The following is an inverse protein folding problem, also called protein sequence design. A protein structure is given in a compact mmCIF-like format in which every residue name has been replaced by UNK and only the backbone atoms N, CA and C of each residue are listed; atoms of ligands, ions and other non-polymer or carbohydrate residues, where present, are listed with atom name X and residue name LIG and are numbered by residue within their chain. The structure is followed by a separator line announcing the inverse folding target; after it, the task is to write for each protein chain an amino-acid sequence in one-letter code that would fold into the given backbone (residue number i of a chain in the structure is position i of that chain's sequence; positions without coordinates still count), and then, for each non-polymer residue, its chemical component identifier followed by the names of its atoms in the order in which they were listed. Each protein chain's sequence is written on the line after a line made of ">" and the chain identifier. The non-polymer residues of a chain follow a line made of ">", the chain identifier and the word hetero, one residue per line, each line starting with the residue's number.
data_IF_823416603354
#
_entry.id   IF_823416603354
#
_cell.length_a   1.000
_cell.length_b   1.000
_cell.length_c   1.000
_cell.angle_alpha   90.00
_cell.angle_beta   90.00
_cell.angle_gamma   90.00
#
_symmetry.space_group_name_H-M   'P 1'
#
loop_
_entity.id
_entity.type
_entity.pdbx_description
1 polymer ?
#
# COMPACT_ATOMS: atom_id res chain seq x y z
N UNK A 1 -42.84 -18.23 -32.97
CA UNK A 1 -42.85 -16.34 -32.50
C UNK A 1 -41.69 -16.39 -31.32
N UNK A 2 -40.78 -16.09 -31.12
CA UNK A 2 -39.48 -16.08 -30.14
C UNK A 2 -39.84 -14.46 -29.13
N UNK A 3 -40.36 -14.52 -27.95
CA UNK A 3 -40.14 -13.00 -27.27
C UNK A 3 -38.99 -13.21 -26.25
N UNK A 4 -37.92 -12.46 -26.45
CA UNK A 4 -36.71 -13.11 -25.65
C UNK A 4 -36.59 -11.75 -24.68
N UNK A 5 -36.26 -12.11 -23.49
CA UNK A 5 -35.60 -11.77 -22.38
C UNK A 5 -34.59 -11.01 -22.81
N UNK A 6 -34.65 -9.71 -22.55
CA UNK A 6 -33.78 -8.85 -22.29
C UNK A 6 -32.77 -8.61 -20.64
N UNK A 7 -32.42 -9.37 -20.33
CA UNK A 7 -31.65 -8.47 -19.37
C UNK A 7 -30.83 -7.75 -19.56
N UNK A 8 -31.35 -6.57 -18.30
CA UNK A 8 -30.13 -5.93 -18.35
C UNK A 8 -28.85 -5.36 -17.46
N UNK A 9 -27.68 -5.26 -18.13
CA UNK A 9 -26.84 -5.82 -17.74
C UNK A 9 -26.35 -4.16 -16.56
N UNK A 10 -26.20 -4.16 -15.82
CA UNK A 10 -25.78 -3.09 -14.41
C UNK A 10 -24.91 -3.17 -14.07
N UNK A 11 -23.53 -3.24 -14.78
CA UNK A 11 -22.27 -3.84 -14.74
C UNK A 11 -21.42 -2.44 -15.06
N UNK A 12 -21.58 -1.55 -16.18
CA UNK A 12 -20.84 -1.01 -16.98
C UNK A 12 -20.63 0.23 -16.10
N UNK A 13 -19.74 0.22 -15.06
CA UNK A 13 -19.03 1.59 -14.90
C UNK A 13 -18.22 2.33 -15.00
N UNK A 14 -18.33 2.82 -16.13
CA UNK A 14 -17.26 3.73 -16.86
C UNK A 14 -17.12 4.76 -16.19
N UNK A 15 -15.74 5.00 -15.56
CA UNK A 15 -15.37 5.71 -14.73
C UNK A 15 -14.13 6.52 -16.07
N UNK A 16 -14.62 7.68 -16.13
CA UNK A 16 -14.19 8.62 -17.03
C UNK A 16 -13.16 9.53 -16.45
N UNK A 17 -11.84 9.35 -15.53
CA UNK A 17 -11.20 10.18 -15.50
C UNK A 17 -9.86 9.49 -15.57
N UNK A 18 -9.36 8.89 -17.27
CA UNK A 18 -8.09 8.48 -17.18
C UNK A 18 -6.84 9.47 -16.43
N UNK A 19 -5.91 9.24 -16.16
CA UNK A 19 -4.81 10.00 -16.20
C UNK A 19 -5.07 10.54 -17.26
N UNK A 20 -4.79 12.51 -16.87
CA UNK A 20 -4.79 13.27 -18.29
C UNK A 20 -4.01 12.49 -19.53
N UNK A 21 -4.91 12.17 -20.43
CA UNK A 21 -4.50 11.76 -21.60
C UNK A 21 -3.58 12.15 -22.40
N UNK A 22 -2.81 13.65 -22.03
CA UNK A 22 -1.81 14.55 -22.73
C UNK A 22 -0.99 13.66 -22.79
N UNK A 23 0.16 13.54 -23.60
CA UNK A 23 0.88 12.52 -23.92
C UNK A 23 2.16 13.69 -23.51
N UNK A 24 1.78 14.56 -23.13
CA UNK A 24 2.96 15.55 -22.92
C UNK A 24 3.37 15.61 -21.10
N UNK A 25 2.58 14.86 -20.44
CA UNK A 25 2.16 15.13 -19.04
C UNK A 25 3.42 14.56 -18.38
N UNK A 26 4.07 13.33 -18.79
CA UNK A 26 5.39 13.13 -18.39
C UNK A 26 6.70 13.00 -18.92
N UNK A 27 7.91 13.63 -18.16
CA UNK A 27 9.00 13.90 -18.40
C UNK A 27 9.87 13.28 -17.57
N UNK A 28 10.95 12.32 -18.58
CA UNK A 28 12.20 12.15 -17.35
C UNK A 28 12.56 13.24 -16.36
N UNK A 29 12.07 14.48 -16.58
CA UNK A 29 12.41 15.57 -15.33
C UNK A 29 11.62 15.43 -13.77
N UNK A 30 10.52 14.97 -14.16
CA UNK A 30 9.83 14.81 -13.11
C UNK A 30 9.18 13.65 -13.08
N UNK A 31 9.15 13.20 -11.70
CA UNK A 31 8.52 11.58 -11.57
C UNK A 31 7.34 11.25 -12.06
N UNK A 32 6.69 10.33 -13.22
CA UNK A 32 5.33 10.66 -12.76
C UNK A 32 4.65 10.48 -12.15
N UNK A 33 4.72 9.79 -11.10
CA UNK A 33 4.20 9.59 -9.78
C UNK A 33 3.64 11.10 -9.62
N UNK A 34 4.72 12.32 -9.06
CA UNK A 34 4.50 13.33 -8.87
C UNK A 34 4.03 14.45 -9.80
N UNK A 35 3.87 13.96 -11.27
CA UNK A 35 3.32 14.46 -12.18
C UNK A 35 1.93 14.13 -11.72
N UNK A 36 1.34 13.18 -11.52
CA UNK A 36 -0.41 12.42 -11.46
C UNK A 36 -0.50 13.34 -9.94
N UNK A 37 0.08 13.54 -9.15
CA UNK A 37 -0.30 14.23 -7.73
C UNK A 37 -0.35 16.21 -8.31
N UNK A 38 -0.07 16.26 -8.74
CA UNK A 38 0.33 17.71 -9.32
C UNK A 38 -0.83 18.85 -8.68
N UNK A 39 -2.16 18.21 -9.49
CA UNK A 39 -3.06 18.82 -9.05
C UNK A 39 -4.12 18.89 -8.19
N UNK A 40 -3.25 17.53 -7.43
CA UNK A 40 -4.02 17.19 -6.15
C UNK A 40 -3.81 18.02 -4.92
N UNK A 41 -4.47 18.62 -3.62
CA UNK A 41 -4.60 19.36 -2.37
C UNK A 41 -4.42 18.63 -1.05
N UNK A 42 -5.25 17.61 -1.38
CA UNK A 42 -5.58 16.45 0.03
C UNK A 42 -4.81 15.25 -0.78
N UNK A 43 -4.01 14.84 -0.19
CA UNK A 43 -3.71 13.52 -0.54
C UNK A 43 -3.60 12.43 0.41
N UNK A 44 -4.32 11.56 0.51
CA UNK A 44 -4.69 10.38 1.57
C UNK A 44 -3.40 9.62 0.93
N UNK A 45 -2.48 9.23 2.00
CA UNK A 45 -1.27 8.14 1.68
C UNK A 45 -1.62 7.28 2.67
N UNK A 46 -2.14 5.97 2.28
CA UNK A 46 -2.83 4.92 3.03
C UNK A 46 -1.94 3.54 3.29
N UNK A 47 -1.05 2.52 3.94
CA UNK A 47 -0.51 1.75 4.24
C UNK A 47 -1.45 0.28 3.68
N UNK A 48 -1.32 -0.72 2.68
CA UNK A 48 -2.09 -1.43 1.70
C UNK A 48 -2.06 -3.18 2.71
N UNK A 49 -0.89 -3.34 3.49
CA UNK A 49 -0.88 -4.82 3.31
C UNK A 49 -0.19 -4.61 5.03
N UNK A 50 -0.71 -3.46 5.75
CA UNK A 50 -1.24 -3.41 7.45
C UNK A 50 -0.21 -3.48 8.19
N UNK A 51 -0.19 -3.13 9.50
CA UNK A 51 0.76 -2.77 10.38
C UNK A 51 1.71 -1.50 10.27
N UNK A 52 2.75 -1.62 9.34
CA UNK A 52 3.82 -1.30 9.03
C UNK A 52 4.27 -0.67 7.80
N UNK A 53 2.81 -0.62 6.73
CA UNK A 53 3.09 -0.47 5.17
C UNK A 53 2.75 1.24 5.19
N UNK A 54 2.52 1.74 6.24
CA UNK A 54 2.54 3.28 6.04
C UNK A 54 3.71 4.39 6.29
N UNK A 55 4.70 3.50 6.71
CA UNK A 55 6.01 4.13 6.30
C UNK A 55 6.62 3.81 5.03
N UNK A 56 6.24 2.81 4.40
CA UNK A 56 6.80 3.06 2.92
C UNK A 56 6.12 3.99 2.46
N UNK A 57 5.24 4.93 2.89
CA UNK A 57 4.82 6.00 2.16
C UNK A 57 5.13 7.61 2.72
N UNK A 58 6.05 7.37 3.97
CA UNK A 58 6.71 8.49 4.54
C UNK A 58 7.28 9.44 3.32
N UNK A 59 8.57 8.19 2.37
CA UNK A 59 9.40 9.42 1.59
C UNK A 59 8.37 9.65 0.95
N UNK A 60 7.49 10.10 0.29
CA UNK A 60 6.25 10.70 -0.59
C UNK A 60 5.60 11.37 0.26
N UNK A 61 5.18 11.26 1.56
CA UNK A 61 4.80 12.71 2.70
C UNK A 61 5.23 13.53 2.91
N UNK A 62 6.95 13.37 3.26
CA UNK A 62 7.58 14.54 3.33
C UNK A 62 8.10 15.12 1.98
N UNK A 63 8.15 14.78 1.01
CA UNK A 63 8.22 15.16 -0.16
C UNK A 63 6.69 16.15 -0.92
N UNK A 64 5.72 15.80 -0.51
CA UNK A 64 4.56 16.60 -0.83
C UNK A 64 4.45 17.34 0.18
N UNK A 65 4.36 17.27 1.70
CA UNK A 65 4.46 18.45 2.71
C UNK A 65 5.40 19.26 2.45
N UNK A 66 6.68 19.00 1.79
CA UNK A 66 7.27 20.13 1.70
C UNK A 66 7.08 21.10 0.24
N UNK A 67 6.09 20.19 -0.66
CA UNK A 67 5.33 21.04 -1.80
C UNK A 67 4.58 21.75 -1.51
N UNK A 68 4.00 21.65 0.03
CA UNK A 68 2.33 22.43 0.39
C UNK A 68 1.13 21.47 0.19
N UNK A 69 1.71 20.50 -0.25
CA UNK A 69 0.48 19.51 -0.76
C UNK A 69 -0.18 19.20 1.08
N UNK A 70 -1.67 19.16 0.93
CA UNK A 70 -2.07 18.51 2.40
C UNK A 70 -2.01 17.02 2.05
N UNK A 71 -1.20 16.50 3.23
CA UNK A 71 -1.01 15.23 3.25
C UNK A 71 -1.62 14.62 4.33
N UNK A 72 -2.53 13.44 4.61
CA UNK A 72 -3.33 12.32 5.40
C UNK A 72 -2.53 10.90 5.76
N UNK A 73 -2.16 10.40 6.68
CA UNK A 73 -1.75 9.00 6.68
C UNK A 73 -3.24 8.02 7.28
N UNK A 74 -3.00 7.11 6.71
CA UNK A 74 -3.72 6.09 6.83
C UNK A 74 -2.99 4.14 6.97
N UNK A 75 -3.49 3.49 7.62
CA UNK A 75 -2.79 2.71 7.55
C UNK A 75 -4.34 1.05 8.28
N UNK A 76 -3.89 0.13 7.46
CA UNK A 76 -4.96 -1.05 7.63
C UNK A 76 -4.18 -1.59 9.01
N UNK A 77 -4.54 -1.20 10.37
CA UNK A 77 -3.90 -1.63 11.17
C UNK A 77 -3.94 -3.25 11.95
N UNK A 78 -3.08 -3.43 12.21
CA UNK A 78 -2.80 -4.90 12.58
C UNK A 78 -2.54 -5.17 14.53
N UNK A 79 -2.92 -3.48 15.29
CA UNK A 79 -2.92 -3.35 16.71
C UNK A 79 -4.45 -3.26 17.39
N UNK A 80 -4.28 -4.03 18.28
CA UNK A 80 -5.60 -3.82 19.05
C UNK A 80 -6.48 -3.12 19.21
N UNK A 81 -6.74 -2.54 17.96
CA UNK A 81 -7.41 -0.81 17.89
C UNK A 81 -8.96 -0.90 18.81
N UNK A 82 -9.63 -1.35 19.10
CA UNK A 82 -10.56 -1.72 20.04
C UNK A 82 -10.02 -1.87 21.68
N UNK A 83 -8.73 -1.25 21.81
CA UNK A 83 -8.14 -1.33 23.09
C UNK A 83 -7.84 0.17 23.26
N UNK A 84 -7.92 1.52 22.10
CA UNK A 84 -7.71 2.24 22.23
C UNK A 84 -9.32 3.64 22.77
N UNK A 85 -9.06 4.53 23.33
CA UNK A 85 -10.34 5.35 23.89
C UNK A 85 -10.60 5.61 22.76
N UNK A 86 -12.07 5.85 23.29
CA UNK A 86 -12.95 5.85 22.17
C UNK A 86 -13.99 7.18 21.31
N UNK A 87 -12.55 8.22 21.91
CA UNK A 87 -12.32 9.74 21.90
C UNK A 87 -11.53 9.89 20.04
N UNK A 88 -10.73 8.59 20.55
CA UNK A 88 -10.36 8.79 19.45
C UNK A 88 -11.03 8.36 17.97
N UNK A 89 -12.00 7.55 18.08
CA UNK A 89 -12.77 7.30 16.81
C UNK A 89 -13.78 8.74 16.18
N UNK A 90 -13.31 8.05 15.08
CA UNK A 90 -13.90 9.09 14.58
C UNK A 90 -15.14 8.80 13.43
N UNK A 91 -15.54 7.59 13.14
CA UNK A 91 -16.85 6.94 12.93
C UNK A 91 -16.51 5.25 13.49
N UNK A 92 -17.22 4.45 13.26
CA UNK A 92 -17.49 2.91 13.13
C UNK A 92 -15.50 2.17 13.26
N UNK A 93 -15.43 2.86 12.12
CA UNK A 93 -14.07 2.11 11.46
C UNK A 93 -13.07 3.14 11.29
N UNK A 94 -13.00 4.07 11.81
CA UNK A 94 -12.19 4.73 11.77
C UNK A 94 -11.52 5.44 12.96
N UNK A 95 -10.27 5.57 13.64
CA UNK A 95 -9.38 5.67 14.39
C UNK A 95 -8.49 6.90 13.67
N UNK A 96 -8.69 8.24 14.87
CA UNK A 96 -7.66 8.89 14.32
C UNK A 96 -6.44 8.89 15.45
N UNK A 97 -5.39 8.61 15.42
CA UNK A 97 -4.67 7.95 16.24
C UNK A 97 -3.50 9.16 15.85
N UNK A 98 -3.19 10.42 17.25
CA UNK A 98 -2.58 10.89 17.70
C UNK A 98 -1.58 10.81 18.36
N UNK A 99 -0.89 11.64 18.75
CA UNK A 99 0.78 11.42 20.12
C UNK A 99 0.21 11.30 21.15
N UNK A 100 -0.35 11.84 21.81
CA UNK A 100 -1.06 11.40 22.83
C UNK A 100 -2.17 9.85 23.51
N UNK A 101 -2.31 9.32 21.98
CA UNK A 101 -3.52 8.09 21.79
C UNK A 101 -2.76 7.04 22.83
N UNK A 102 -3.40 6.44 23.66
CA UNK A 102 -2.63 5.63 24.34
C UNK A 102 -3.00 4.28 23.99
N UNK A 103 -2.27 2.88 23.74
CA UNK A 103 -2.79 1.62 23.96
C UNK A 103 -2.49 1.02 24.56
N UNK A 104 -2.94 -0.07 25.48
CA UNK A 104 -1.79 -1.07 26.28
C UNK A 104 -1.02 -2.15 25.32
N UNK A 105 -1.43 -2.30 23.83
CA UNK A 105 -0.85 -3.31 23.03
C UNK A 105 0.77 -2.60 22.74
N UNK A 106 1.28 -3.76 22.66
CA UNK A 106 2.44 -3.99 23.01
C UNK A 106 3.43 -3.29 21.01
N UNK A 107 1.83 -3.87 20.45
CA UNK A 107 2.17 -3.79 18.71
C UNK A 107 1.81 -2.42 18.49
N UNK A 108 1.70 -1.00 18.13
CA UNK A 108 1.28 -0.13 17.61
C UNK A 108 1.88 0.84 16.86
N UNK A 109 2.14 0.51 15.56
CA UNK A 109 3.02 1.33 15.14
C UNK A 109 2.50 2.22 14.53
N UNK A 110 1.23 2.93 14.44
CA UNK A 110 0.38 4.12 13.83
C UNK A 110 0.52 4.85 15.43
N UNK A 111 0.37 4.68 16.78
CA UNK A 111 0.73 5.16 17.81
C UNK A 111 2.11 5.73 17.91
N UNK A 112 3.00 5.15 17.24
CA UNK A 112 4.67 5.72 17.73
C UNK A 112 4.92 6.46 16.56
N UNK A 113 4.57 5.95 14.93
CA UNK A 113 4.48 7.03 14.30
C UNK A 113 3.82 8.32 14.22
N UNK A 114 2.47 8.32 15.06
CA UNK A 114 2.40 9.40 15.38
C UNK A 114 3.17 10.51 16.11
N UNK A 115 3.75 9.66 17.66
CA UNK A 115 4.60 10.43 18.50
C UNK A 115 5.54 11.06 17.36
N UNK A 116 6.35 10.27 16.55
CA UNK A 116 7.26 10.38 15.86
C UNK A 116 7.13 11.79 15.06
N UNK A 117 5.91 11.73 14.52
CA UNK A 117 5.49 13.22 13.54
C UNK A 117 5.68 14.26 14.62
N UNK A 118 4.72 14.12 15.92
CA UNK A 118 4.64 15.66 16.75
C UNK A 118 6.07 15.82 17.04
N UNK A 119 7.21 14.43 17.24
CA UNK A 119 8.44 15.56 17.77
C UNK A 119 8.98 15.80 16.69
N UNK A 120 8.81 16.13 15.35
CA UNK A 120 9.61 16.24 13.93
C UNK A 120 8.74 17.62 13.58
N UNK A 121 7.88 17.86 14.16
CA UNK A 121 6.47 19.30 13.94
C UNK A 121 6.05 18.56 13.00
N UNK A 122 5.85 17.96 12.36
CA UNK A 122 4.96 17.49 11.19
C UNK A 122 3.22 17.05 12.07
N UNK A 123 2.51 17.25 10.83
CA UNK A 123 0.71 16.16 10.84
C UNK A 123 1.04 15.01 11.36
N UNK A 124 0.70 15.34 12.74
CA UNK A 124 1.04 13.56 13.55
C UNK A 124 -0.12 12.86 13.59
N UNK A 125 -1.33 12.90 13.19
CA UNK A 125 -2.33 12.11 13.30
C UNK A 125 -2.18 11.23 11.85
N UNK A 126 -2.80 9.55 12.70
CA UNK A 126 -2.49 8.94 11.43
C UNK A 126 -3.54 8.02 11.66
N UNK A 127 -4.70 8.27 10.99
CA UNK A 127 -6.06 7.43 10.69
C UNK A 127 -5.87 5.82 10.38
N UNK A 128 -6.92 5.35 11.27
CA UNK A 128 -6.06 3.61 11.58
C UNK A 128 -7.70 2.96 11.10
N UNK A 129 -7.56 2.03 10.44
CA UNK A 129 -8.42 1.20 10.20
C UNK A 129 -8.42 -0.28 10.72
N UNK A 130 -9.61 -1.03 11.83
CA UNK A 130 -9.30 -2.12 12.50
C UNK A 130 -9.20 -3.44 10.96
N UNK A 131 -8.84 -4.16 11.52
CA UNK A 131 -8.85 -5.63 10.41
C UNK A 131 -10.19 -6.27 9.61
N UNK A 132 -10.45 -5.56 8.64
CA UNK A 132 -11.77 -5.55 8.20
C UNK A 132 -11.78 -6.10 6.66
N UNK A 133 -13.39 -6.35 6.20
CA UNK A 133 -13.65 -6.47 4.95
C UNK A 133 -13.67 -5.61 3.69
N UNK A 134 -14.28 -6.04 2.78
CA UNK A 134 -13.74 -5.02 1.49
C UNK A 134 -15.10 -3.50 2.01
N UNK A 135 -16.15 -4.21 2.03
CA UNK A 135 -17.33 -3.38 2.23
C UNK A 135 -16.96 -2.45 3.71
N UNK A 136 -16.96 -2.85 4.58
CA UNK A 136 -16.88 -1.61 5.80
C UNK A 136 -15.30 -1.05 5.72
N UNK A 137 -14.45 -1.23 5.20
CA UNK A 137 -12.77 -0.69 5.03
C UNK A 137 -13.63 0.54 3.53
N UNK A 138 -13.91 0.22 2.63
CA UNK A 138 -14.86 1.12 1.74
C UNK A 138 -15.24 1.82 2.47
N UNK A 139 -16.17 1.69 3.12
CA UNK A 139 -16.96 2.98 4.00
C UNK A 139 -16.14 4.10 5.05
N UNK A 140 -15.14 3.15 5.47
CA UNK A 140 -14.39 4.07 6.29
C UNK A 140 -13.31 4.88 5.37
N UNK A 141 -12.84 4.49 4.17
CA UNK A 141 -12.69 5.22 3.24
C UNK A 141 -13.12 6.49 2.45
N UNK A 142 -14.59 5.74 2.30
CA UNK A 142 -15.32 7.29 1.81
C UNK A 142 -15.58 8.23 3.13
N UNK A 143 -15.71 7.69 4.49
CA UNK A 143 -15.54 8.80 5.59
C UNK A 143 -14.85 9.69 5.62
N UNK A 144 -13.09 9.50 5.26
CA UNK A 144 -11.98 10.10 5.42
C UNK A 144 -11.72 10.99 3.87
N UNK A 145 -12.75 10.49 3.11
CA UNK A 145 -12.44 11.15 1.55
C UNK A 145 -13.27 12.13 2.08
N UNK A 146 -14.78 11.83 2.35
CA UNK A 146 -15.81 13.16 2.88
C UNK A 146 -15.02 14.14 3.71
N UNK A 147 -14.29 13.34 4.61
CA UNK A 147 -14.31 14.47 5.98
C UNK A 147 -13.17 15.02 5.79
N UNK A 148 -12.06 14.73 4.55
CA UNK A 148 -10.74 15.17 4.39
C UNK A 148 -10.53 16.52 3.32
N UNK A 149 -11.75 15.88 2.61
CA UNK A 149 -11.86 16.76 1.11
C UNK A 149 -10.58 15.82 0.43
N UNK A 150 -10.64 14.84 0.22
CA UNK A 150 -9.58 14.16 -0.57
C UNK A 150 -9.56 13.53 -1.72
N UNK A 151 -8.54 14.41 -2.30
CA UNK A 151 -8.86 14.47 -3.69
C UNK A 151 -7.76 13.61 -4.88
N UNK A 152 -6.52 12.64 -4.03
CA UNK A 152 -5.70 11.74 -3.93
C UNK A 152 -5.51 11.00 -3.02
N UNK A 153 -5.53 9.77 -3.36
CA UNK A 153 -5.31 7.99 -2.87
C UNK A 153 -4.50 7.51 -3.36
N UNK A 154 -3.10 7.35 -2.52
CA UNK A 154 -1.90 6.46 -2.80
C UNK A 154 -2.27 5.35 -1.34
N UNK A 155 -2.24 4.34 -2.52
CA UNK A 155 -2.25 3.04 -1.41
C UNK A 155 -0.14 2.38 -1.76
N UNK A 156 0.06 2.51 -0.53
CA UNK A 156 1.57 2.18 0.02
C UNK A 156 1.60 0.66 0.25
N UNK A 157 2.70 -0.15 -0.18
CA UNK A 157 2.80 -1.54 -0.02
C UNK A 157 4.47 -1.50 0.07
N UNK A 158 4.91 -2.41 1.24
CA UNK A 158 6.30 -2.99 1.92
C UNK A 158 6.09 -3.58 1.15
N UNK A 159 6.36 -4.00 0.00
CA UNK A 159 6.88 -4.88 -1.01
C UNK A 159 6.35 -4.65 -2.33
N UNK A 160 5.71 -5.70 -2.57
CA UNK A 160 5.69 -5.93 -3.88
C UNK A 160 4.40 -6.70 -4.61
N UNK A 161 3.64 -7.65 -3.59
CA UNK A 161 2.66 -8.32 -3.28
C UNK A 161 1.09 -8.36 -3.95
N UNK A 162 1.26 -6.44 -3.75
CA UNK A 162 -0.14 -5.63 -4.14
C UNK A 162 -0.29 -5.78 -6.02
N UNK A 163 1.03 -6.19 -6.57
CA UNK A 163 1.12 -5.74 -7.27
C UNK A 163 0.71 -7.69 -8.54
N UNK A 164 0.33 -8.81 -7.55
CA UNK A 164 -0.29 -9.52 -7.90
C UNK A 164 -1.02 -10.20 -8.53
N UNK A 165 -1.72 -10.80 -9.34
CA UNK A 165 -3.20 -10.88 -10.02
C UNK A 165 -3.82 -12.11 -9.74
N UNK A 166 -3.22 -12.93 -9.41
CA UNK A 166 -3.68 -14.22 -8.50
C UNK A 166 -3.41 -15.60 -8.90
N UNK A 167 -3.13 -15.31 -10.26
CA UNK A 167 -2.49 -16.97 -10.87
C UNK A 167 -1.12 -16.86 -10.96
N UNK A 168 0.04 -16.46 -10.35
CA UNK A 168 1.02 -16.43 -10.05
C UNK A 168 1.82 -17.99 -8.92
N UNK A 169 2.46 -18.07 -9.12
CA UNK A 169 3.25 -19.64 -8.54
C UNK A 169 2.30 -19.52 -6.91
N UNK A 170 2.94 -18.13 -6.55
CA UNK A 170 2.68 -17.66 -5.27
C UNK A 170 2.45 -16.79 -5.12
N UNK A 171 1.24 -16.26 -3.78
CA UNK A 171 0.87 -14.87 -3.48
C UNK A 171 1.65 -14.20 -2.53
N UNK A 172 2.51 -14.81 -1.96
CA UNK A 172 2.72 -13.92 -0.61
C UNK A 172 1.84 -13.41 0.78
N UNK A 173 1.26 -12.22 0.84
CA UNK A 173 0.29 -11.57 2.03
C UNK A 173 -0.52 -10.84 1.51
N UNK A 174 -1.16 -11.42 0.27
CA UNK A 174 -1.84 -10.51 -0.37
C UNK A 174 -3.72 -9.90 0.51
N UNK A 175 -4.01 -10.66 1.37
CA UNK A 175 -5.23 -10.34 2.12
C UNK A 175 -4.96 -8.87 2.38
N UNK A 176 -4.40 -7.93 2.99
CA UNK A 176 -4.49 -6.64 3.52
C UNK A 176 -4.84 -5.93 2.24
N UNK A 177 -3.60 -6.18 1.32
CA UNK A 177 -3.16 -5.02 0.18
C UNK A 177 -4.56 -5.32 -0.75
N UNK A 178 -5.10 -5.96 -1.34
CA UNK A 178 -6.22 -6.64 -2.00
C UNK A 178 -7.40 -6.19 -1.53
N UNK A 179 -7.27 -6.32 -0.13
CA UNK A 179 -8.55 -5.70 0.40
C UNK A 179 -8.92 -3.60 0.35
N UNK A 180 -7.80 -3.15 0.68
CA UNK A 180 -7.73 -1.95 0.45
C UNK A 180 -7.65 -1.56 -1.01
N UNK A 181 -7.18 -2.57 -1.88
CA UNK A 181 -7.38 -1.84 -3.43
C UNK A 181 -8.56 -1.93 -3.33
N UNK A 182 -9.69 -3.25 -3.35
CA UNK A 182 -10.80 -3.58 -3.44
C UNK A 182 -11.73 -2.40 -2.89
N UNK A 183 -11.04 -1.99 -1.57
CA UNK A 183 -12.40 -0.57 -0.75
C UNK A 183 -11.81 0.58 -2.06
N UNK A 184 -10.81 1.00 -1.98
CA UNK A 184 -10.43 2.20 -2.98
C UNK A 184 -10.87 1.86 -4.40
N UNK A 185 -10.90 0.91 -5.00
CA UNK A 185 -11.30 0.65 -6.71
C UNK A 185 -12.78 1.53 -6.89
N UNK A 186 -13.71 1.42 -6.25
CA UNK A 186 -15.19 1.43 -6.27
C UNK A 186 -15.70 3.21 -5.47
N UNK A 187 -14.41 3.50 -5.24
CA UNK A 187 -14.48 5.34 -4.56
C UNK A 187 -14.11 6.13 -6.05
N UNK A 188 -15.09 7.67 -5.61
CA UNK A 188 -15.31 8.29 -7.00
C UNK A 188 -14.04 9.48 -5.83
N UNK A 189 -12.91 8.97 -6.42
CA UNK A 189 -11.37 10.18 -6.06
C UNK A 189 -11.02 10.19 -7.45
N UNK A 190 -10.50 11.64 -8.09
CA UNK A 190 -9.55 11.97 -9.08
C UNK A 190 -8.54 11.05 -9.54
N UNK A 191 -7.85 11.02 -8.62
CA UNK A 191 -6.43 10.13 -8.42
C UNK A 191 -6.27 9.09 -7.69
N UNK A 192 -6.33 8.04 -8.30
CA UNK A 192 -6.37 6.66 -7.38
C UNK A 192 -4.39 6.41 -7.80
N UNK A 193 -3.49 5.98 -7.13
CA UNK A 193 -2.19 4.89 -7.41
C UNK A 193 -2.36 4.20 -6.33
N UNK A 194 -1.43 3.22 -6.60
CA UNK A 194 -0.75 2.03 -5.83
C UNK A 194 0.57 2.68 -5.97
N UNK A 195 1.76 2.55 -5.15
CA UNK A 195 2.96 2.70 -4.75
C UNK A 195 3.44 1.37 -4.30
N UNK A 196 4.68 0.40 -4.85
CA UNK A 196 4.71 -0.77 -3.81
C UNK A 196 6.68 -0.13 -3.77
N UNK A 197 7.19 -0.44 -2.46
CA UNK A 197 8.02 0.03 -1.77
C UNK A 197 8.87 -1.02 -1.39
N UNK A 198 10.58 -1.92 -1.78
CA UNK A 198 10.90 -2.93 -1.56
C UNK A 198 11.08 -4.19 -1.99
N UNK A 199 11.09 -3.90 -3.80
CA UNK A 199 11.35 -5.08 -4.35
C UNK A 199 12.32 -6.23 -4.14
N UNK A 200 11.96 -7.70 -3.92
CA UNK A 200 12.69 -8.41 -3.53
C UNK A 200 12.03 -8.90 -2.10
N UNK A 201 11.66 -8.27 -1.40
CA UNK A 201 11.41 -7.91 0.20
C UNK A 201 10.46 -9.60 0.02
N UNK A 202 9.55 -9.86 -0.29
CA UNK A 202 8.43 -10.71 -0.33
C UNK A 202 9.08 -12.25 -0.78
N UNK A 203 9.92 -12.28 -1.52
CA UNK A 203 10.79 -13.51 -1.61
C UNK A 203 10.60 -14.90 -1.15
N UNK A 204 10.51 -14.14 0.50
CA UNK A 204 10.66 -14.87 2.00
C UNK A 204 9.30 -15.36 1.63
N UNK A 205 8.42 -14.92 1.32
CA UNK A 205 7.02 -15.21 1.81
C UNK A 205 6.62 -15.80 -0.23
N UNK A 206 7.42 -15.97 -0.92
CA UNK A 206 6.88 -17.07 -1.95
C UNK A 206 6.73 -15.88 -3.13
N UNK A 207 6.88 -14.98 -3.04
CA UNK A 207 6.78 -13.94 -4.46
C UNK A 207 7.61 -14.13 -5.92
N UNK A 208 7.41 -14.60 -6.59
CA UNK A 208 8.17 -15.02 -7.77
C UNK A 208 8.18 -13.02 -8.41
N UNK A 209 9.43 -12.72 -8.06
CA UNK A 209 9.93 -11.42 -8.62
C UNK A 209 9.76 -11.04 -10.41
N UNK A 210 10.22 -12.02 -11.21
CA UNK A 210 10.14 -12.45 -12.45
C UNK A 210 8.55 -12.03 -12.83
N UNK A 211 7.66 -12.74 -12.51
CA UNK A 211 6.47 -12.53 -12.46
C UNK A 211 5.47 -11.01 -11.92
N UNK A 212 6.18 -10.55 -11.16
CA UNK A 212 6.25 -9.06 -10.41
C UNK A 212 6.60 -7.97 -12.15
N UNK A 213 7.61 -8.35 -11.99
CA UNK A 213 8.15 -7.48 -13.25
C UNK A 213 6.86 -8.15 -14.33
N UNK A 214 6.44 -9.06 -14.61
CA UNK A 214 5.74 -9.65 -15.85
C UNK A 214 4.56 -8.63 -15.72
N UNK A 215 4.00 -8.76 -14.66
CA UNK A 215 3.06 -7.86 -13.98
C UNK A 215 2.91 -6.32 -14.37
N UNK A 216 4.16 -5.89 -14.64
CA UNK A 216 4.15 -4.51 -14.15
C UNK A 216 4.26 -4.07 -15.93
N UNK A 217 4.96 -5.45 -16.77
CA UNK A 217 5.13 -4.95 -18.02
C UNK A 217 3.73 -4.88 -19.04
N UNK A 218 2.76 -6.08 -18.30
CA UNK A 218 1.57 -5.70 -18.70
C UNK A 218 0.52 -4.27 -18.65
N UNK A 219 0.87 -4.10 -17.21
CA UNK A 219 0.40 -2.53 -16.75
C UNK A 219 0.96 -1.66 -17.65
N UNK A 220 2.31 -1.61 -17.74
CA UNK A 220 2.95 -0.46 -18.74
C UNK A 220 2.17 -0.59 -20.39
N UNK A 221 2.47 -1.39 -20.90
CA UNK A 221 1.14 -1.99 -22.31
C UNK A 221 0.17 -0.98 -21.98
N UNK A 222 -0.50 -1.27 -21.21
CA UNK A 222 -1.86 -1.19 -20.87
C UNK A 222 -1.96 1.04 -20.43
N UNK A 223 -0.88 1.22 -20.02
CA UNK A 223 -0.70 2.84 -19.91
C UNK A 223 -0.98 2.77 -17.99
N UNK A 224 -0.44 1.79 -17.37
CA UNK A 224 -1.24 1.55 -16.06
C UNK A 224 0.08 1.84 -15.09
N UNK A 225 1.09 1.57 -15.61
CA UNK A 225 2.49 1.86 -15.18
C UNK A 225 3.13 3.50 -14.93
N UNK A 226 2.87 4.03 -14.10
CA UNK A 226 4.10 5.66 -13.91
C UNK A 226 5.29 5.07 -13.45
N UNK A 227 6.03 4.36 -13.76
CA UNK A 227 7.37 4.29 -13.67
C UNK A 227 7.80 3.74 -12.37
N UNK A 228 8.97 4.06 -12.37
CA UNK A 228 9.78 3.45 -11.09
C UNK A 228 10.63 4.65 -10.37
N UNK A 229 10.85 4.95 -9.08
CA UNK A 229 11.72 6.35 -8.96
C UNK A 229 12.72 6.08 -7.75
N UNK A 230 13.56 5.66 -7.23
CA UNK A 230 14.21 5.65 -5.88
C UNK A 230 14.24 7.08 -5.16
N UNK A 231 14.08 6.43 -3.86
CA UNK A 231 14.83 7.15 -2.60
C UNK A 231 16.32 7.90 -3.05
N UNK A 232 16.61 9.03 -2.98
CA UNK A 232 18.21 9.63 -3.20
C UNK A 232 18.70 9.22 -1.76
N UNK A 233 19.40 8.13 -1.66
CA UNK A 233 19.93 7.87 -0.07
C UNK A 233 20.71 9.38 0.70
N UNK A 234 20.89 10.34 0.02
CA UNK A 234 21.37 11.37 1.10
C UNK A 234 20.28 12.51 1.11
N UNK A 235 19.16 12.33 0.37
CA UNK A 235 18.27 13.30 0.28
C UNK A 235 17.23 13.49 2.07
N UNK A 236 16.50 14.41 2.37
CA UNK A 236 15.77 14.54 3.26
C UNK A 236 14.82 13.70 3.56
N UNK A 237 14.15 13.13 2.83
CA UNK A 237 12.98 11.85 2.97
C UNK A 237 13.96 10.74 3.65
N UNK A 238 15.11 10.45 2.59
CA UNK A 238 15.86 9.08 3.39
C UNK A 238 15.86 9.18 4.76
N UNK A 239 16.66 10.15 5.32
CA UNK A 239 17.34 10.73 6.72
C UNK A 239 15.93 10.35 7.25
N UNK A 240 15.23 10.71 7.26
CA UNK A 240 13.80 11.13 7.99
C UNK A 240 13.19 10.03 8.31
N UNK A 241 13.15 8.94 6.67
CA UNK A 241 12.35 7.95 6.94
C UNK A 241 12.98 6.92 7.55
N UNK A 242 14.86 6.63 7.64
CA UNK A 242 15.83 5.92 8.16
C UNK A 242 15.47 6.35 10.26
N UNK A 243 15.40 7.45 10.48
CA UNK A 243 14.97 7.81 11.86
C UNK A 243 13.77 7.11 12.28
N UNK A 244 12.32 7.64 11.69
CA UNK A 244 11.45 6.96 11.92
C UNK A 244 11.17 5.42 12.07
N UNK A 245 12.15 5.13 10.96
CA UNK A 245 12.04 3.33 10.97
C UNK A 245 12.74 2.65 12.50
N UNK A 246 14.16 3.56 12.93
CA UNK A 246 14.36 3.39 14.21
C UNK A 246 13.80 3.50 14.98
N UNK A 247 13.14 4.42 14.92
CA UNK A 247 12.00 5.18 16.62
C UNK A 247 10.98 3.42 16.76
N UNK A 248 10.17 3.33 15.46
CA UNK A 248 9.49 2.16 15.20
C UNK A 248 10.11 0.76 15.55
N UNK A 249 11.48 0.49 15.25
CA UNK A 249 12.08 -0.51 15.66
C UNK A 249 12.64 -0.68 17.06
N UNK A 250 13.15 0.64 17.98
CA UNK A 250 12.85 0.84 19.22
C UNK A 250 12.17 0.74 20.12
N UNK A 251 10.63 0.86 19.42
CA UNK A 251 9.23 1.14 20.21
C UNK A 251 8.76 -0.15 20.30
N UNK A 252 9.15 -1.23 19.16
CA UNK A 252 8.16 -2.44 18.66
C UNK A 252 9.62 -3.62 18.88
N UNK A 253 10.17 -3.52 19.95
CA UNK A 253 11.18 -4.78 19.99
C UNK A 253 11.24 -6.06 19.49
N UNK A 254 10.21 -6.31 20.28
CA UNK A 254 9.81 -7.75 20.00
C UNK A 254 9.12 -8.45 18.62
N UNK A 255 8.86 -7.20 17.66
CA UNK A 255 8.14 -7.57 15.96
C UNK A 255 8.40 -6.31 15.84
N UNK A 256 9.71 -6.14 15.59
CA UNK A 256 10.36 -4.79 14.50
C UNK A 256 9.55 -5.23 12.93
N UNK A 257 9.66 -4.23 12.29
CA UNK A 257 9.11 -4.26 10.71
C UNK A 257 10.56 -5.14 10.20
N UNK A 258 10.78 -5.85 9.28
CA UNK A 258 11.77 -6.45 8.75
C UNK A 258 11.03 -5.69 7.55
N UNK A 259 10.53 -5.87 6.80
CA UNK A 259 10.57 -4.98 5.70
C UNK A 259 10.87 -3.72 5.76
N UNK A 260 10.24 -2.54 6.81
CA UNK A 260 11.21 -1.62 7.09
C UNK A 260 12.16 -1.17 7.53
N UNK A 261 12.90 -2.03 8.06
CA UNK A 261 14.28 -2.39 8.32
C UNK A 261 15.13 -2.45 7.21
N UNK A 262 14.57 -3.50 6.44
CA UNK A 262 15.58 -3.62 4.76
C UNK A 262 15.68 -2.55 3.73
N UNK A 263 14.06 -1.95 3.92
CA UNK A 263 14.27 -0.69 2.80
C UNK A 263 15.20 0.68 3.67
N UNK A 264 15.02 0.73 4.56
CA UNK A 264 15.54 1.66 5.64
C UNK A 264 16.91 1.26 5.14
N UNK A 265 17.67 -0.01 5.00
CA UNK A 265 18.90 -0.48 5.09
C UNK A 265 19.91 -0.41 3.31
N UNK A 266 18.68 -0.78 2.92
CA UNK A 266 19.11 -0.42 1.46
C UNK A 266 19.09 1.27 1.03
N UNK A 267 18.59 1.92 1.46
CA UNK A 267 18.80 3.59 1.39
C UNK A 267 19.79 4.25 1.82
N UNK A 268 20.69 3.29 2.88
CA UNK A 268 21.60 3.84 3.20
C UNK A 268 23.10 2.78 2.30
N UNK A 269 22.71 2.47 1.27
CA UNK A 269 23.21 2.18 0.57
C UNK A 269 23.94 0.21 0.64
N UNK A 270 23.02 -0.21 1.85
CA UNK A 270 23.55 -1.55 1.87
C UNK A 270 23.33 -2.48 1.33
N UNK A 271 23.78 -3.70 1.31
CA UNK A 271 23.65 -4.91 0.60
C UNK A 271 23.80 -6.15 1.13
N UNK A 272 22.88 -7.42 0.93
CA UNK A 272 23.61 -8.44 1.51
C UNK A 272 22.49 -8.90 2.50
N UNK A 273 23.17 -9.71 3.92
CA UNK A 273 22.69 -10.11 5.15
C UNK A 273 22.87 -9.24 5.79
N UNK A 274 21.72 -8.13 5.78
CA UNK A 274 21.56 -7.00 6.92
C UNK A 274 21.13 -7.58 8.27
N UNK A 275 21.82 -7.12 9.12
CA UNK A 275 20.76 -7.52 10.85
C UNK A 275 20.57 -6.79 11.43
N UNK A 276 19.51 -6.33 11.78
CA UNK A 276 18.93 -5.02 12.69
C UNK A 276 18.12 -5.96 13.16
N UNK A 277 17.51 -7.26 13.80
CA UNK A 277 16.64 -8.15 14.48
C UNK A 277 17.48 -9.42 14.69
N UNK A 278 16.80 -9.79 16.03
CA UNK A 278 16.93 -11.05 16.18
C UNK A 278 15.84 -12.49 15.44
N UNK A 279 14.60 -11.64 14.88
CA UNK A 279 13.81 -12.30 14.07
C UNK A 279 13.98 -13.03 12.86
N UNK A 280 14.97 -12.36 12.25
CA UNK A 280 15.93 -12.95 11.04
C UNK A 280 17.00 -13.93 11.38
N UNK A 281 16.98 -14.09 12.67
CA UNK A 281 18.11 -15.15 13.10
C UNK A 281 18.30 -16.30 12.14
N UNK A 282 18.18 -16.84 11.06
CA UNK A 282 18.62 -17.77 10.14
C UNK A 282 18.77 -18.29 9.05
N UNK A 283 17.86 -17.00 8.43
CA UNK A 283 17.90 -16.71 7.06
C UNK A 283 18.53 -15.72 6.66
N UNK A 284 19.58 -15.47 5.47
CA UNK A 284 19.96 -14.42 4.88
C UNK A 284 19.11 -13.81 4.33
N UNK A 285 19.05 -12.62 5.17
CA UNK A 285 18.43 -11.08 4.12
C UNK A 285 18.96 -10.96 3.06
N UNK A 286 18.48 -10.49 1.84
CA UNK A 286 19.33 -10.04 0.98
C UNK A 286 18.78 -8.42 0.77
N UNK A 287 19.25 -7.81 1.40
CA UNK A 287 19.64 -6.36 1.02
C UNK A 287 19.67 -5.96 -0.20
N UNK A 288 19.37 -4.95 -1.04
CA UNK A 288 19.91 -4.70 -2.29
C UNK A 288 18.97 -3.22 -2.81
N UNK A 289 19.69 -2.76 -3.59
CA UNK A 289 19.29 -1.00 -4.08
C UNK A 289 18.08 -0.92 -4.93
N UNK A 290 17.09 -2.09 -5.16
CA UNK A 290 15.69 -2.43 -5.74
C UNK A 290 15.02 -2.00 -4.61
N UNK A 291 15.33 -2.17 -3.39
CA UNK A 291 14.44 -2.13 -1.75
C UNK A 291 14.14 -0.27 -1.60
N UNK A 292 15.38 0.25 -2.24
CA UNK A 292 15.08 1.79 -2.22
C UNK A 292 13.77 2.43 -3.94
N UNK A 293 13.45 1.37 -4.41
CA UNK A 293 13.03 1.90 -5.38
C UNK A 293 11.13 1.69 -5.32
N UNK A 294 10.30 2.86 -5.57
CA UNK A 294 9.08 2.32 -5.99
C UNK A 294 8.77 2.33 -6.89
N UNK A 295 8.09 1.35 -7.17
CA UNK A 295 7.03 1.08 -8.32
C UNK A 295 5.59 1.61 -8.29
N UNK A 296 5.16 2.49 -9.49
CA UNK A 296 4.18 3.31 -9.14
C UNK A 296 2.59 2.83 -9.93
N UNK A 297 1.87 2.51 -10.30
CA UNK A 297 0.68 1.78 -10.94
C UNK A 297 -0.70 2.86 -10.59
N UNK A 298 -1.41 2.73 -11.72
CA UNK A 298 -2.56 3.58 -11.36
C UNK A 298 -3.30 2.41 -11.01
N UNK A 299 -4.18 2.63 -10.24
CA UNK A 299 -5.18 2.08 -8.71
C UNK A 299 -5.97 1.09 -9.74
N UNK A 300 -6.79 1.70 -10.36
CA UNK A 300 -8.01 1.33 -11.15
C UNK A 300 -7.56 0.40 -12.37
N UNK A 301 -6.69 0.45 -13.20
CA UNK A 301 -6.20 -0.45 -14.19
C UNK A 301 -4.96 -1.57 -13.05
N UNK A 302 -4.69 -1.52 -12.42
CA UNK A 302 -4.10 -2.70 -11.34
C UNK A 302 -5.02 -3.41 -11.31
N UNK A 303 -6.57 -2.80 -10.29
CA UNK A 303 -7.59 -3.55 -9.54
C UNK A 303 -8.47 -4.43 -11.29
N UNK A 304 -8.67 -3.87 -12.14
CA UNK A 304 -9.09 -4.25 -13.48
C UNK A 304 -8.23 -5.67 -13.76
N UNK A 305 -6.60 -5.57 -13.20
CA UNK A 305 -6.26 -7.08 -13.38
C UNK A 305 -6.04 -8.22 -12.56
N UNK A 306 -6.30 -8.16 -11.46
CA UNK A 306 -7.02 -8.83 -10.53
C UNK A 306 -7.92 -9.58 -10.58
N UNK A 307 -7.75 -10.89 -10.72
CA UNK A 307 -8.65 -12.21 -11.17
C UNK A 307 -9.58 -12.51 -10.34
N UNK A 308 -9.80 -11.78 -9.19
CA UNK A 308 -10.62 -12.23 -7.93
C UNK A 308 -10.94 -11.70 -6.97
N UNK A 309 -11.26 -10.05 -7.31
CA UNK A 309 -10.98 -9.03 -7.00
C UNK A 309 -12.92 -8.71 -6.70
N UNK A 310 -13.70 -8.88 -7.66
CA UNK A 310 -14.90 -9.66 -7.46
C UNK A 310 -15.54 -10.64 -6.47
N UNK A 311 -14.47 -11.89 -6.14
CA UNK A 311 -15.51 -12.74 -5.40
C UNK A 311 -14.93 -12.23 -3.57
N UNK A 312 -13.95 -11.36 -3.41
CA UNK A 312 -13.82 -10.05 -2.18
C UNK A 312 -14.65 -9.68 -1.88
N UNK A 313 -15.37 -8.94 -2.84
CA UNK A 313 -16.12 -7.44 -2.87
C UNK A 313 -17.33 -7.61 -1.70
N UNK A 314 -17.40 -8.48 -1.46
CA UNK A 314 -19.20 -8.56 -0.12
C UNK A 314 -18.64 -9.38 1.09
N UNK A 315 -17.29 -9.02 1.30
CA UNK A 315 -16.85 -8.96 2.61
C UNK A 315 -16.91 -7.93 3.47
N UNK A 316 -17.26 -8.36 4.58
CA UNK A 316 -17.18 -7.72 5.89
C UNK A 316 -16.18 -7.95 6.42
N UNK A 317 -15.09 -9.16 6.72
CA UNK A 317 -14.29 -9.39 7.89
C UNK A 317 -13.07 -10.04 7.15
N UNK A 318 -11.86 -9.69 7.65
CA UNK A 318 -10.96 -10.14 7.07
C UNK A 318 -10.68 -11.77 7.15
N UNK A 319 -11.18 -12.86 7.94
CA UNK A 319 -11.29 -14.37 7.68
C UNK A 319 -12.23 -14.30 6.33
N UNK A 320 -13.54 -13.62 6.14
CA UNK A 320 -13.75 -13.68 4.80
C UNK A 320 -13.21 -13.99 3.06
N UNK A 321 -11.88 -12.73 3.18
CA UNK A 321 -11.11 -12.40 2.35
C UNK A 321 -10.53 -13.07 1.79
N UNK A 322 -9.61 -14.14 3.04
CA UNK A 322 -8.70 -15.22 3.18
C UNK A 322 -9.11 -16.35 2.26
N UNK A 323 -10.46 -16.73 2.92
CA UNK A 323 -11.42 -17.74 2.69
C UNK A 323 -11.46 -17.67 1.04
N UNK A 324 -11.64 -16.25 0.32
CA UNK A 324 -12.34 -16.39 -1.10
C UNK A 324 -11.14 -16.27 -1.66
N UNK A 325 -10.07 -15.53 -1.13
CA UNK A 325 -8.75 -15.88 -1.89
C UNK A 325 -8.23 -17.32 -1.81
N UNK A 326 -8.19 -17.75 -1.08
CA UNK A 326 -8.14 -19.21 -0.62
C UNK A 326 -9.05 -20.34 -2.23
N UNK A 327 -9.95 -20.33 -1.37
CA UNK A 327 -10.98 -20.80 -2.76
C UNK A 327 -10.97 -20.72 -4.36
N UNK A 328 -10.42 -19.07 -4.30
CA UNK A 328 -10.16 -18.73 -5.97
C UNK A 328 -8.85 -19.57 -6.05
N UNK A 329 -7.64 -19.48 -5.50
CA UNK A 329 -6.79 -20.15 -5.38
C UNK A 329 -6.46 -21.79 -5.82
N UNK A 330 -7.63 -22.22 -4.83
CA UNK A 330 -8.18 -24.14 -5.21
C UNK A 330 -8.83 -24.13 -6.80
N UNK A 331 -9.68 -23.43 -6.93
CA UNK A 331 -10.15 -23.79 -8.40
C UNK A 331 -9.24 -23.51 -9.64
N UNK A 332 -7.73 -22.54 -9.68
CA UNK A 332 -7.09 -22.94 -10.55
C UNK A 332 -6.32 -24.35 -10.76
N UNK A 333 -6.80 -24.16 -12.11
CA UNK A 333 -6.20 -25.35 -12.78
C UNK A 333 -4.48 -25.58 -13.00
N UNK A 334 -4.23 -24.77 -13.46
CA UNK A 334 -2.80 -24.19 -13.46
C UNK A 334 -2.23 -22.35 -12.65
N UNK A 335 -1.34 -22.79 -11.79
CA UNK A 335 -0.36 -21.22 -11.52
C UNK A 335 0.45 -21.07 -12.53
N UNK A 336 0.84 -20.09 -12.47
CA UNK A 336 2.21 -19.32 -13.52
C UNK A 336 3.36 -20.35 -12.74
N UNK A 337 4.33 -21.17 -14.28
CA UNK A 337 5.29 -21.29 -13.46
C UNK A 337 6.79 -20.36 -13.42
N UNK A 338 7.14 -20.67 -12.01
CA UNK A 338 8.40 -19.83 -11.31
C UNK A 338 9.03 -19.65 -13.00
N UNK A 339 9.73 -18.34 -12.92
CA UNK A 339 11.04 -17.88 -13.55
C UNK A 339 12.32 -17.69 -12.57
N UNK A 340 13.35 -17.97 -13.24
CA UNK A 340 14.69 -17.37 -12.63
C UNK A 340 14.81 -15.90 -13.12
N UNK A 341 15.74 -14.63 -12.42
CA UNK A 341 15.75 -13.90 -13.34
C UNK A 341 17.13 -14.27 -13.93
N UNK A 342 17.04 -13.91 -15.38
CA UNK A 342 18.60 -14.15 -15.87
C UNK A 342 19.57 -13.12 -15.60
N UNK A 343 20.90 -14.10 -15.00
CA UNK A 343 22.25 -13.49 -14.75
C UNK A 343 23.12 -14.25 -15.38
#
# INVERSE_FOLDING_TARGET
>A
MADAAATVDHWAVTNPAALPADLDAFSLSVPPLFAALAPARNVLIAGAGGGFDVYAGLPLAFALWRGGTQVHLASLSFSELELVDREAWVTEHVAAVGPDTVSPDWYFPEGTLARWLAAHELPSTVYAFPPLGVQPLRAAYRHLVERLDIDAIVLVDGGTDVLLRGDESDLGTPVEDITSLAAVTALDVPVKLVSSLGFGIDAYDGVNHVQVLENLAALDREGGYLGALSIPGASREARLYRDAVADAQAATPERPSIVQGQIAAATSGAFGDVRFTRRTGGGDLFVNPLMAIYFTVDLDKLAARCLYLDRIEHTIGRRQVITRIQAFRDELLNARVPRAFPH
#
